data_IF_962123493698
#
_entry.id   IF_962123493698
#
_cell.length_a   1.000
_cell.length_b   1.000
_cell.length_c   1.000
_cell.angle_alpha   90.00
_cell.angle_beta   90.00
_cell.angle_gamma   90.00
#
_symmetry.space_group_name_H-M   'P 1'
#
loop_
_entity.id
_entity.type
_entity.pdbx_description
1 polymer ?
#
# COMPACT_ATOMS: atom_id res chain seq x y z
N UNK A 1 16.85 7.19 4.77
CA UNK A 1 16.03 6.27 4.79
C UNK A 1 16.31 6.40 2.72
N UNK A 2 16.50 4.56 2.79
CA UNK A 2 16.55 4.38 1.24
C UNK A 2 15.39 3.67 0.08
N UNK A 3 15.50 4.01 -0.80
CA UNK A 3 14.04 3.48 -1.04
C UNK A 3 13.33 2.40 -0.86
N UNK A 4 14.18 1.05 -0.57
CA UNK A 4 14.04 -0.20 -0.38
C UNK A 4 12.89 -0.11 0.87
N UNK A 5 13.55 0.53 1.69
CA UNK A 5 12.90 0.82 3.36
C UNK A 5 11.34 1.88 2.74
N UNK A 6 11.33 1.67 2.05
CA UNK A 6 9.98 3.09 1.93
C UNK A 6 8.74 2.26 1.41
N UNK A 7 9.66 1.25 0.48
CA UNK A 7 8.66 0.17 -0.67
C UNK A 7 8.51 -1.15 0.66
N UNK A 8 9.09 -1.50 1.09
CA UNK A 8 8.74 -2.43 2.03
C UNK A 8 7.78 -1.97 3.04
N UNK A 9 7.88 -0.70 3.56
CA UNK A 9 7.04 -0.24 4.28
C UNK A 9 5.58 0.29 4.03
N UNK A 10 5.24 0.70 2.76
CA UNK A 10 4.13 0.78 1.64
C UNK A 10 3.64 -0.59 1.65
N UNK A 11 4.38 -2.04 1.15
CA UNK A 11 3.75 -2.85 1.08
C UNK A 11 2.98 -3.47 2.02
N UNK A 12 4.07 -3.76 3.42
CA UNK A 12 3.61 -4.21 5.04
C UNK A 12 2.31 -3.49 4.87
N UNK A 13 2.22 -2.17 5.08
CA UNK A 13 1.00 -1.50 5.30
C UNK A 13 -0.33 -1.90 4.19
N UNK A 14 0.11 -1.97 3.01
CA UNK A 14 -1.03 -2.45 2.40
C UNK A 14 -1.76 -4.00 2.85
N UNK A 15 -0.77 -4.71 2.65
CA UNK A 15 -1.05 -6.02 3.26
C UNK A 15 -2.12 -6.17 4.67
N UNK A 16 -1.58 -5.16 5.54
CA UNK A 16 -2.30 -5.14 6.68
C UNK A 16 -3.93 -4.70 6.31
N UNK A 17 -4.02 -4.30 5.14
CA UNK A 17 -5.58 -3.49 4.69
C UNK A 17 -6.64 -4.94 4.93
N UNK A 18 -7.39 -4.68 5.38
CA UNK A 18 -8.98 -5.89 4.90
C UNK A 18 -8.89 -5.95 3.40
N UNK A 19 -9.56 -6.96 3.39
CA UNK A 19 -9.86 -7.64 2.40
C UNK A 19 -10.21 -6.85 1.21
N UNK A 20 -11.30 -6.11 2.18
CA UNK A 20 -12.27 -5.20 1.09
C UNK A 20 -11.53 -4.04 0.44
N UNK A 21 -10.45 -3.62 0.94
CA UNK A 21 -9.37 -2.96 0.73
C UNK A 21 -8.70 -3.12 -0.72
N UNK A 22 -8.62 -4.44 -0.69
CA UNK A 22 -7.16 -4.95 -1.93
C UNK A 22 -8.04 -5.29 -3.02
N UNK A 23 -7.19 -5.13 -4.25
CA UNK A 23 -8.22 -5.31 -5.13
C UNK A 23 -8.86 -6.87 -5.39
N UNK A 24 -9.87 -7.09 -6.16
CA UNK A 24 -10.78 -8.38 -6.22
C UNK A 24 -10.11 -9.13 -6.86
N UNK A 25 -10.30 -10.34 -6.41
CA UNK A 25 -9.55 -11.55 -7.14
C UNK A 25 -11.01 -11.66 -8.21
N UNK A 26 -10.81 -11.78 -9.04
CA UNK A 26 -11.33 -11.98 -10.64
C UNK A 26 -11.43 -13.94 -10.72
N UNK A 27 -12.77 -14.02 -11.32
CA UNK A 27 -13.28 -15.83 -11.19
C UNK A 27 -12.24 -16.47 -11.74
N UNK A 28 -11.26 -16.34 -12.47
CA UNK A 28 -10.20 -16.81 -13.02
C UNK A 28 -9.48 -17.48 -12.04
N UNK A 29 -9.53 -16.55 -10.88
CA UNK A 29 -7.92 -16.83 -9.92
C UNK A 29 -7.02 -15.42 -9.98
N UNK A 30 -7.42 -14.73 -11.18
CA UNK A 30 -5.83 -14.04 -11.16
C UNK A 30 -6.83 -12.71 -10.29
N UNK A 31 -5.69 -12.11 -9.66
CA UNK A 31 -5.31 -10.69 -8.77
C UNK A 31 -5.69 -9.64 -9.81
N UNK A 32 -6.38 -8.31 -9.77
CA UNK A 32 -6.52 -6.99 -10.43
C UNK A 32 -5.18 -7.03 -10.52
N UNK A 33 -4.70 -6.22 -11.40
CA UNK A 33 -3.29 -5.61 -11.58
C UNK A 33 -3.49 -4.22 -11.42
N UNK A 34 -3.30 -3.65 -10.30
CA UNK A 34 -3.26 -1.85 -9.66
C UNK A 34 -1.75 -1.69 -9.51
N UNK A 35 -1.78 -0.26 -10.21
CA UNK A 35 -0.63 0.73 -9.47
C UNK A 35 -0.77 1.06 -7.85
N UNK A 36 -0.22 0.54 -7.03
CA UNK A 36 0.32 1.11 -5.66
C UNK A 36 0.96 2.45 -5.43
N UNK A 37 0.63 3.06 -5.00
CA UNK A 37 0.80 4.22 -4.43
C UNK A 37 1.03 4.40 -2.86
N UNK A 38 2.47 5.31 -2.08
CA UNK A 38 2.19 5.12 -1.36
C UNK A 38 2.75 6.53 -0.63
N UNK A 39 2.59 7.34 0.60
CA UNK A 39 3.28 8.07 0.96
C UNK A 39 3.53 7.84 2.20
N UNK A 40 4.86 7.73 3.05
CA UNK A 40 5.82 8.05 3.74
C UNK A 40 6.32 8.62 4.59
N UNK A 41 5.36 9.29 5.84
CA UNK A 41 5.92 10.40 7.27
C UNK A 41 7.40 9.69 7.58
N UNK A 42 8.33 10.28 7.63
CA UNK A 42 9.37 9.96 8.90
C UNK A 42 9.93 10.91 9.47
N UNK A 43 10.39 10.63 10.84
CA UNK A 43 11.23 11.43 11.78
C UNK A 43 12.89 10.82 11.67
N UNK A 44 13.89 11.28 10.91
CA UNK A 44 14.76 10.64 10.56
C UNK A 44 14.68 9.42 9.58
N UNK A 45 15.26 8.60 10.73
CA UNK A 45 15.02 6.60 10.27
C UNK A 45 13.98 6.11 10.41
N UNK A 46 13.14 6.65 11.59
CA UNK A 46 11.90 6.16 12.03
C UNK A 46 10.66 6.60 11.50
N UNK A 47 10.00 5.77 10.39
CA UNK A 47 8.61 6.31 9.68
C UNK A 47 7.29 6.42 10.87
N UNK A 48 6.60 7.34 10.86
CA UNK A 48 6.09 7.84 11.38
C UNK A 48 4.43 7.82 11.17
N UNK A 49 3.92 7.33 9.90
CA UNK A 49 2.68 7.50 9.43
C UNK A 49 2.53 7.40 7.98
N UNK A 50 1.55 6.44 7.46
CA UNK A 50 1.92 6.36 5.95
C UNK A 50 0.29 6.70 5.22
N UNK A 51 0.25 6.75 4.17
CA UNK A 51 -1.25 7.10 3.41
C UNK A 51 -1.30 5.85 1.94
N UNK A 52 -1.58 5.23 1.70
CA UNK A 52 -1.40 4.50 0.44
C UNK A 52 -2.70 4.19 -0.31
N UNK A 53 -2.75 4.97 -1.93
CA UNK A 53 -3.62 4.90 -2.64
C UNK A 53 -3.19 3.27 -3.85
N UNK A 54 -4.85 3.26 -4.00
CA UNK A 54 -4.92 2.19 -5.56
C UNK A 54 -5.68 3.00 -6.19
N UNK A 55 -5.18 2.92 -7.69
CA UNK A 55 -6.41 3.43 -9.01
C UNK A 55 -7.70 2.78 -8.97
N UNK A 56 -8.15 1.83 -7.62
CA UNK A 56 -9.16 1.39 -7.84
C UNK A 56 -9.92 1.51 -6.80
N UNK A 57 -9.01 2.46 -5.45
CA UNK A 57 -9.36 2.83 -4.33
C UNK A 57 -8.90 3.55 -3.80
N UNK A 58 -8.79 5.13 -4.01
CA UNK A 58 -8.41 6.39 -3.23
C UNK A 58 -9.34 6.02 -1.56
N UNK A 59 -8.09 6.27 -0.84
CA UNK A 59 -8.89 5.69 0.36
C UNK A 59 -7.41 6.62 1.48
N UNK A 60 -7.70 7.82 1.69
CA UNK A 60 -6.76 8.90 2.56
C UNK A 60 -7.12 8.17 3.94
N UNK A 61 -5.99 7.41 4.84
CA UNK A 61 -6.15 7.08 6.15
C UNK A 61 -4.68 7.81 6.82
#
# INVERSE_FOLDING_TARGET
MSAAVIADCVLATFDSLPAKRKPRQRDDGAREWVPLSGIVLSKGIIPSSFSIASSNSLSIF
#
